data_IF_840889043633
#
_entry.id   IF_840889043633
#
_cell.length_a   1.000
_cell.length_b   1.000
_cell.length_c   1.000
_cell.angle_alpha   90.00
_cell.angle_beta   90.00
_cell.angle_gamma   90.00
#
_symmetry.space_group_name_H-M   'P 1'
#
loop_
_entity.id
_entity.type
_entity.pdbx_description
1 polymer ?
#
# COMPACT_ATOMS: atom_id res chain seq x y z
N UNK A 1 10.82 36.39 -34.66
CA UNK A 1 10.16 35.27 -34.99
C UNK A 1 11.91 34.53 -35.22
N UNK A 2 11.69 33.25 -34.98
CA UNK A 2 10.79 32.25 -35.43
C UNK A 2 11.71 31.24 -33.96
N UNK A 3 10.74 30.35 -33.22
CA UNK A 3 11.54 29.28 -32.49
C UNK A 3 11.72 28.30 -33.11
N UNK A 4 12.51 27.40 -32.52
CA UNK A 4 13.05 26.20 -33.15
C UNK A 4 12.05 24.99 -32.48
N UNK A 5 11.16 24.23 -33.57
CA UNK A 5 10.58 23.62 -33.28
C UNK A 5 11.08 22.44 -33.04
N UNK A 6 10.59 21.93 -31.34
CA UNK A 6 11.08 20.89 -30.72
C UNK A 6 10.48 19.34 -31.83
N UNK A 7 11.44 18.90 -31.81
CA UNK A 7 11.22 17.95 -32.83
C UNK A 7 10.98 16.67 -31.43
N UNK A 8 9.15 16.01 -31.22
CA UNK A 8 8.15 15.21 -30.75
C UNK A 8 8.46 14.06 -31.53
N UNK A 9 9.57 13.22 -31.31
CA UNK A 9 10.20 12.12 -32.26
C UNK A 9 9.30 11.22 -31.64
N UNK A 10 8.45 10.90 -33.03
CA UNK A 10 7.97 9.65 -33.20
C UNK A 10 8.72 8.33 -32.70
N UNK A 11 8.55 7.32 -32.08
CA UNK A 11 8.69 5.76 -31.46
C UNK A 11 9.33 4.97 -33.17
N UNK A 12 10.48 5.65 -33.35
CA UNK A 12 11.21 4.83 -34.63
C UNK A 12 12.63 4.34 -34.25
N UNK A 13 12.84 4.14 -33.55
CA UNK A 13 14.77 3.44 -32.87
C UNK A 13 14.43 2.15 -32.63
N UNK A 14 15.20 1.49 -33.21
CA UNK A 14 15.64 0.10 -33.31
C UNK A 14 15.90 -0.36 -31.79
N UNK A 15 15.32 -1.15 -31.26
CA UNK A 15 15.48 -2.40 -29.83
C UNK A 15 16.70 -1.57 -29.41
N UNK A 16 18.18 -1.43 -30.19
CA UNK A 16 19.19 -1.34 -29.38
C UNK A 16 19.10 -0.28 -29.09
N UNK A 17 18.69 0.80 -29.69
CA UNK A 17 18.58 2.01 -29.26
C UNK A 17 18.04 2.74 -28.14
N UNK A 18 16.83 2.01 -27.69
CA UNK A 18 15.72 1.96 -26.26
C UNK A 18 17.02 1.52 -25.20
N UNK A 19 17.43 0.12 -25.67
CA UNK A 19 18.47 -0.60 -24.50
C UNK A 19 19.67 0.57 -24.19
N UNK A 20 20.09 1.01 -25.22
CA UNK A 20 21.34 1.93 -25.38
C UNK A 20 20.95 3.18 -24.02
N UNK A 21 19.76 4.01 -24.81
CA UNK A 21 19.27 5.13 -23.85
C UNK A 21 19.20 4.70 -22.34
N UNK A 22 18.39 3.44 -22.03
CA UNK A 22 17.82 3.00 -20.89
C UNK A 22 19.20 2.60 -19.69
N UNK A 23 20.57 1.98 -20.37
CA UNK A 23 21.95 2.34 -20.00
C UNK A 23 22.52 3.19 -20.08
N UNK A 24 22.29 4.02 -20.61
CA UNK A 24 22.87 5.66 -20.35
C UNK A 24 22.26 6.56 -18.90
N UNK A 25 20.88 6.19 -19.25
CA UNK A 25 20.25 6.77 -18.15
C UNK A 25 20.30 5.89 -17.17
N UNK A 26 20.74 4.81 -16.86
CA UNK A 26 21.02 3.84 -15.64
C UNK A 26 21.88 4.39 -15.12
N UNK A 27 23.41 4.18 -15.91
CA UNK A 27 24.82 4.99 -15.35
C UNK A 27 24.42 5.89 -14.97
N UNK A 28 23.80 7.25 -15.57
CA UNK A 28 23.67 8.50 -14.79
C UNK A 28 22.84 8.73 -13.67
N UNK A 29 22.41 7.49 -13.20
CA UNK A 29 21.74 7.57 -12.11
C UNK A 29 20.47 8.82 -12.36
N UNK A 30 19.74 8.81 -13.74
CA UNK A 30 19.01 9.43 -14.05
C UNK A 30 17.59 8.59 -14.55
N UNK A 31 17.06 7.52 -14.32
CA UNK A 31 16.02 6.29 -13.86
C UNK A 31 14.62 7.32 -13.77
N UNK A 32 13.57 7.17 -13.58
CA UNK A 32 12.41 7.54 -13.27
C UNK A 32 11.67 6.58 -13.34
N UNK A 33 10.38 7.15 -12.03
CA UNK A 33 9.52 5.58 -11.89
C UNK A 33 8.92 4.77 -13.16
N UNK A 34 9.11 5.89 -13.91
CA UNK A 34 8.26 5.04 -15.51
C UNK A 34 9.27 4.14 -16.24
N UNK A 35 10.63 4.57 -16.09
CA UNK A 35 11.38 3.43 -16.32
C UNK A 35 11.59 2.01 -15.56
N UNK A 36 11.12 1.81 -14.33
CA UNK A 36 11.70 0.90 -13.73
C UNK A 36 9.77 0.02 -13.11
N UNK A 37 9.72 -1.27 -13.46
CA UNK A 37 8.79 -2.09 -13.19
C UNK A 37 9.52 -2.78 -11.59
N UNK A 38 9.03 -2.52 -10.48
CA UNK A 38 9.27 -2.69 -9.26
C UNK A 38 7.70 -3.94 -8.56
N UNK A 39 8.53 -4.82 -8.14
CA UNK A 39 7.89 -5.92 -7.81
C UNK A 39 8.44 -6.02 -6.10
N UNK A 40 7.45 -6.08 -5.20
CA UNK A 40 7.82 -5.89 -3.41
C UNK A 40 7.14 -7.54 -3.60
N UNK A 41 7.86 -8.41 -2.55
CA UNK A 41 7.43 -9.43 -1.42
C UNK A 41 7.30 -8.85 -0.56
N UNK A 42 6.10 -9.31 0.29
CA UNK A 42 6.18 -9.41 1.53
C UNK A 42 5.57 -10.58 2.14
N UNK A 43 6.68 -11.19 3.48
CA UNK A 43 6.34 -12.01 4.21
C UNK A 43 5.04 -11.45 5.03
N UNK A 44 3.67 -12.45 4.52
CA UNK A 44 3.19 -12.13 5.77
C UNK A 44 3.47 -12.80 7.42
N UNK A 45 2.98 -13.18 8.37
CA UNK A 45 2.99 -13.48 9.73
C UNK A 45 1.43 -14.54 9.93
N UNK A 46 1.95 -15.42 10.07
CA UNK A 46 1.13 -16.62 10.99
C UNK A 46 1.35 -16.85 12.34
N UNK A 47 0.23 -17.28 12.71
CA UNK A 47 0.26 -17.97 14.23
C UNK A 47 1.80 -18.65 14.80
N UNK A 48 2.06 -19.02 14.03
CA UNK A 48 3.51 -19.99 14.90
C UNK A 48 5.05 -18.79 14.65
N UNK A 49 4.98 -17.36 13.96
CA UNK A 49 6.39 -16.96 13.42
C UNK A 49 5.83 -15.37 13.87
N UNK A 50 4.18 -14.85 14.82
CA UNK A 50 4.20 -14.04 14.87
C UNK A 50 5.12 -12.52 15.96
N UNK A 51 5.39 -11.83 14.84
CA UNK A 51 6.11 -10.49 16.09
C UNK A 51 5.24 -9.44 16.02
N UNK A 52 4.90 -9.09 17.22
CA UNK A 52 4.55 -7.93 17.35
C UNK A 52 5.16 -6.49 17.09
N UNK A 53 6.73 -6.67 17.55
CA UNK A 53 7.54 -5.33 16.78
C UNK A 53 7.55 -5.47 15.25
N UNK A 54 7.18 -6.12 14.60
CA UNK A 54 7.13 -6.21 13.09
C UNK A 54 6.09 -6.12 12.46
N UNK A 55 4.74 -6.15 13.13
CA UNK A 55 3.19 -5.91 13.40
C UNK A 55 2.90 -4.34 13.72
N UNK A 56 3.80 -3.59 14.43
CA UNK A 56 3.70 -2.63 14.72
C UNK A 56 4.32 -1.44 13.61
N UNK A 57 5.57 -2.17 12.55
CA UNK A 57 5.74 -1.38 11.38
C UNK A 57 4.86 -1.95 10.13
N UNK A 58 4.17 -2.59 9.97
CA UNK A 58 3.42 -3.03 8.71
C UNK A 58 2.49 -1.80 8.45
N UNK A 59 2.77 -2.02 6.87
CA UNK A 59 2.31 -0.55 6.21
C UNK A 59 0.74 -1.15 5.35
N UNK A 60 0.38 -2.33 5.68
CA UNK A 60 -0.45 -3.32 5.19
C UNK A 60 -1.84 -3.46 6.72
N UNK A 61 -2.72 -2.45 5.81
CA UNK A 61 -3.80 -2.78 7.20
C UNK A 61 -5.11 -2.95 6.74
N UNK A 62 -6.17 -3.63 7.34
CA UNK A 62 -7.81 -3.48 7.15
C UNK A 62 -8.31 -2.37 8.03
N UNK A 63 -8.95 -1.69 7.55
CA UNK A 63 -10.08 -0.69 8.43
C UNK A 63 -10.99 -1.15 8.80
N UNK A 64 -11.78 -1.75 9.59
CA UNK A 64 -13.03 -2.29 9.99
C UNK A 64 -14.35 -1.33 9.99
N UNK A 65 -15.44 -1.63 10.10
CA UNK A 65 -16.60 -0.72 10.25
C UNK A 65 -16.80 0.21 11.22
N UNK A 66 -16.14 -0.42 12.38
CA UNK A 66 -15.97 0.09 14.00
C UNK A 66 -14.90 1.08 13.95
N UNK A 67 -14.10 1.41 12.95
CA UNK A 67 -12.98 2.51 13.06
C UNK A 67 -12.10 2.21 13.20
N UNK A 68 -11.55 1.17 13.47
CA UNK A 68 -9.90 0.52 13.83
C UNK A 68 -9.11 0.23 12.60
N UNK A 69 -7.92 0.90 12.88
CA UNK A 69 -7.16 -0.13 11.82
C UNK A 69 -6.49 -0.99 12.26
N UNK A 70 -6.40 -2.14 11.68
CA UNK A 70 -5.66 -3.24 12.47
C UNK A 70 -4.32 -4.06 10.96
N UNK A 71 -3.35 -4.38 11.76
CA UNK A 71 -2.52 -4.64 10.46
C UNK A 71 -2.56 -5.78 10.16
N UNK A 72 -2.26 -6.13 8.64
CA UNK A 72 -3.22 -7.49 7.95
C UNK A 72 -2.95 -8.71 8.50
N UNK A 73 -1.31 -8.98 9.64
CA UNK A 73 -1.00 -10.04 9.96
C UNK A 73 -2.13 -10.39 11.04
N UNK A 74 -2.27 -8.73 11.98
CA UNK A 74 -2.92 -9.17 13.38
C UNK A 74 -4.26 -9.44 13.28
N UNK A 75 -5.34 -8.41 11.94
CA UNK A 75 -6.55 -9.27 11.74
C UNK A 75 -7.16 -10.59 11.83
N UNK A 76 -5.51 -10.91 10.70
CA UNK A 76 -6.33 -12.27 10.14
C UNK A 76 -5.35 -13.36 11.25
N UNK A 77 -4.33 -12.99 11.92
CA UNK A 77 -4.13 -14.17 13.41
C UNK A 77 -5.00 -14.10 14.74
N UNK A 78 -5.09 -13.05 15.18
CA UNK A 78 -6.11 -12.30 16.70
C UNK A 78 -7.52 -12.17 16.31
N UNK A 79 -8.19 -11.42 14.91
CA UNK A 79 -9.50 -10.53 15.21
C UNK A 79 -10.03 -11.27 14.29
N UNK A 80 -9.84 -12.06 13.35
CA UNK A 80 -10.87 -12.45 11.84
C UNK A 80 -11.98 -13.56 12.51
N UNK A 81 -11.32 -14.18 13.56
CA UNK A 81 -12.32 -15.38 13.79
C UNK A 81 -12.49 -15.14 15.46
N UNK A 82 -12.22 -13.46 16.22
CA UNK A 82 -12.70 -13.39 17.32
C UNK A 82 -12.19 -14.09 18.32
N UNK A 83 -10.55 -14.53 18.26
CA UNK A 83 -9.96 -14.92 18.87
C UNK A 83 -9.51 -13.96 20.40
N UNK A 84 -9.36 -12.13 19.93
CA UNK A 84 -8.92 -11.76 20.75
C UNK A 84 -9.81 -10.54 20.33
N UNK A 85 -10.66 -9.63 21.54
CA UNK A 85 -11.29 -8.77 21.60
C UNK A 85 -10.72 -7.64 20.63
N UNK A 86 -11.01 -6.86 20.58
CA UNK A 86 -10.81 -5.36 19.68
C UNK A 86 -10.37 -4.75 21.04
N UNK A 87 -9.20 -3.74 20.85
CA UNK A 87 -9.21 -2.94 21.94
C UNK A 87 -9.91 -1.50 21.36
N UNK A 88 -10.34 -0.74 22.91
CA UNK A 88 -10.98 0.51 22.72
C UNK A 88 -10.15 1.28 21.70
N UNK A 89 -10.76 2.44 21.03
CA UNK A 89 -10.44 3.31 20.15
C UNK A 89 -10.26 4.37 20.98
N UNK A 90 -9.14 4.66 20.95
CA UNK A 90 -7.90 5.45 21.46
C UNK A 90 -8.96 7.33 21.57
N UNK A 91 -9.57 7.42 20.31
CA UNK A 91 -9.95 9.04 20.40
C UNK A 91 -11.61 8.02 19.81
N UNK A 92 -12.49 7.20 20.02
CA UNK A 92 -13.45 7.06 19.99
C UNK A 92 -14.72 8.15 20.58
N UNK A 93 -15.11 9.13 19.58
CA UNK A 93 -16.52 10.08 20.02
C UNK A 93 -17.59 8.70 20.51
N UNK A 94 -18.20 9.71 21.48
CA UNK A 94 -19.19 8.59 22.20
C UNK A 94 -20.20 8.65 21.82
N UNK A 95 -20.57 7.54 20.28
CA UNK A 95 -21.29 7.70 19.56
C UNK A 95 -21.62 5.68 19.32
N UNK A 96 -22.12 5.32 20.52
CA UNK A 96 -22.85 4.17 20.38
C UNK A 96 -23.60 3.73 21.64
N UNK A 97 -24.68 4.82 21.00
CA UNK A 97 -25.98 4.61 21.92
C UNK A 97 -27.62 4.83 21.27
N UNK A 98 -27.52 5.44 19.98
CA UNK A 98 -29.01 5.95 19.73
C UNK A 98 -29.29 5.21 18.34
N UNK A 99 -28.82 4.18 17.58
CA UNK A 99 -29.01 3.09 16.71
C UNK A 99 -29.99 1.88 16.99
N UNK A 100 -29.82 1.60 18.08
CA UNK A 100 -30.71 0.20 18.60
C UNK A 100 -31.88 0.22 18.89
N UNK A 101 -32.49 1.54 18.40
CA UNK A 101 -33.96 1.38 19.28
C UNK A 101 -35.03 1.56 17.60
N UNK A 102 -34.13 1.19 16.75
CA UNK A 102 -35.53 1.72 15.27
C UNK A 102 -35.19 0.26 14.42
N UNK A 103 -35.00 -0.51 15.01
CA UNK A 103 -35.56 -2.01 14.07
C UNK A 103 -36.49 -3.00 14.90
N UNK A 104 -37.46 -2.58 15.92
CA UNK A 104 -38.05 -3.17 16.42
C UNK A 104 -39.86 -2.35 16.73
N UNK A 105 -39.87 -1.31 15.72
CA UNK A 105 -41.47 -1.38 15.56
C UNK A 105 -41.84 -1.88 14.29
#
# INVERSE_FOLDING_TARGET
>A
GTPGRGVGGEGSGAPSDQLNEFIVKALAEKLNGEDVFRVTLTAFLDVHNFDTRRVMKCCLAHILPSGHIVPFCAYNTLYRDGFVPLPPLANAPQQAKQTLTLVHS
#
